data_IF_786510564412
#
_entry.id   IF_786510564412
#
_cell.length_a   1.000
_cell.length_b   1.000
_cell.length_c   1.000
_cell.angle_alpha   90.00
_cell.angle_beta   90.00
_cell.angle_gamma   90.00
#
_symmetry.space_group_name_H-M   'P 1'
#
loop_
_entity.id
_entity.type
_entity.pdbx_description
1 polymer ?
#
# COMPACT_ATOMS: atom_id res chain seq x y z
N UNK A 1 -20.49 16.04 -9.91
CA UNK A 1 -20.79 14.68 -8.87
C UNK A 1 -20.47 13.51 -9.05
N UNK A 2 -19.38 12.98 -10.69
CA UNK A 2 -18.91 12.07 -10.66
C UNK A 2 -17.49 11.92 -10.08
N UNK A 3 -16.47 12.93 -10.05
CA UNK A 3 -15.16 12.56 -9.83
C UNK A 3 -15.08 12.84 -8.32
N UNK A 4 -16.18 13.52 -7.15
CA UNK A 4 -16.18 13.66 -5.69
C UNK A 4 -16.26 12.46 -5.27
N UNK A 5 -16.72 11.54 -5.82
CA UNK A 5 -17.21 10.23 -5.29
C UNK A 5 -16.33 8.68 -5.44
N UNK A 6 -15.68 9.20 -6.52
CA UNK A 6 -14.75 8.41 -6.80
C UNK A 6 -13.03 8.44 -6.30
N UNK A 7 -13.03 10.40 -6.07
CA UNK A 7 -11.92 10.43 -4.78
C UNK A 7 -12.53 9.98 -4.09
N UNK A 8 -13.59 10.14 -3.25
CA UNK A 8 -13.84 9.62 -1.67
C UNK A 8 -13.41 8.11 -1.52
N UNK A 9 -13.60 7.18 -2.79
CA UNK A 9 -13.39 5.93 -2.82
C UNK A 9 -12.36 5.28 -2.78
N UNK A 10 -11.40 5.75 -3.72
CA UNK A 10 -9.76 6.08 -3.60
C UNK A 10 -9.30 6.67 -2.03
N UNK A 11 -9.26 7.41 -2.39
CA UNK A 11 -8.75 7.40 -0.84
C UNK A 11 -9.02 6.46 0.67
N UNK A 12 -10.66 6.14 0.28
CA UNK A 12 -10.80 5.48 1.17
C UNK A 12 -10.12 3.65 1.30
N UNK A 13 -10.33 3.58 0.34
CA UNK A 13 -9.44 2.73 -0.40
C UNK A 13 -7.55 2.79 0.26
N UNK A 14 -7.23 4.03 0.09
CA UNK A 14 -6.11 4.03 0.34
C UNK A 14 -5.49 3.83 1.84
N UNK A 15 -6.78 4.38 2.95
CA UNK A 15 -6.36 4.45 4.19
C UNK A 15 -6.54 2.75 4.92
N UNK A 16 -7.38 1.90 3.78
CA UNK A 16 -7.73 0.76 4.39
C UNK A 16 -6.55 0.13 4.16
N UNK A 17 -5.92 -0.34 2.62
CA UNK A 17 -4.29 -0.50 2.81
C UNK A 17 -3.80 -0.26 3.00
N UNK A 18 -3.20 1.14 4.02
CA UNK A 18 -2.27 1.90 4.74
C UNK A 18 -2.50 0.90 5.91
N UNK A 19 -3.87 1.14 6.42
CA UNK A 19 -3.82 0.08 7.89
C UNK A 19 -3.54 -1.28 8.20
N UNK A 20 -3.83 -2.21 7.08
CA UNK A 20 -3.96 -3.46 6.45
C UNK A 20 -2.14 -3.68 6.34
N UNK A 21 -1.64 -3.30 5.91
CA UNK A 21 -0.12 -3.26 5.62
C UNK A 21 0.91 -2.79 6.84
N UNK A 22 0.19 -1.69 7.70
CA UNK A 22 1.17 -1.92 8.95
C UNK A 22 0.56 -2.72 9.91
N UNK A 23 -0.17 -3.12 9.75
CA UNK A 23 -0.66 -4.31 11.19
C UNK A 23 0.78 -5.72 10.61
N UNK A 24 0.50 -5.88 8.91
CA UNK A 24 1.13 -7.46 8.47
C UNK A 24 2.60 -7.09 8.35
N UNK A 25 3.19 -5.47 8.21
CA UNK A 25 4.31 -5.57 8.15
C UNK A 25 5.59 -4.84 9.60
N UNK A 26 4.26 -4.86 10.32
CA UNK A 26 5.06 -4.32 11.54
C UNK A 26 5.77 -4.99 11.97
N UNK A 27 6.47 -6.42 12.09
CA UNK A 27 7.25 -6.82 12.39
C UNK A 27 8.87 -6.60 11.59
N UNK A 28 8.89 -6.03 9.95
CA UNK A 28 9.79 -5.65 9.31
C UNK A 28 9.95 -4.21 9.38
N UNK A 29 9.07 -3.18 10.15
CA UNK A 29 9.15 -2.00 10.34
C UNK A 29 8.78 -1.17 8.80
N UNK A 30 7.49 -0.56 9.45
CA UNK A 30 6.85 -0.16 7.94
C UNK A 30 7.35 1.71 8.29
N UNK A 31 7.48 1.90 7.14
CA UNK A 31 7.85 3.44 7.09
C UNK A 31 7.38 3.99 5.96
N UNK A 32 6.78 3.11 5.35
CA UNK A 32 4.90 3.87 4.37
C UNK A 32 5.13 3.06 2.93
N UNK A 33 3.86 3.46 2.67
CA UNK A 33 3.30 2.67 1.13
C UNK A 33 2.98 4.09 -0.25
N UNK A 34 3.82 3.84 -1.14
CA UNK A 34 2.59 4.41 -2.11
C UNK A 34 2.39 3.63 -3.50
N UNK A 35 1.31 4.13 -3.76
CA UNK A 35 0.07 3.31 -4.54
C UNK A 35 -0.30 4.65 -5.81
N UNK A 36 0.87 4.11 -7.08
CA UNK A 36 0.37 4.87 -8.55
C UNK A 36 -0.36 4.14 -9.09
N UNK A 37 -1.25 5.05 -9.62
CA UNK A 37 -2.18 4.20 -10.70
C UNK A 37 -1.65 4.76 -12.25
N UNK A 38 -0.94 3.28 -12.64
CA UNK A 38 -0.44 3.54 -14.47
C UNK A 38 -1.46 3.39 -15.37
N UNK A 39 -1.47 3.66 -16.47
CA UNK A 39 -2.66 2.87 -17.28
C UNK A 39 -2.20 1.54 -17.78
N UNK A 40 -0.85 1.28 -17.08
CA UNK A 40 -0.39 -0.58 -17.50
C UNK A 40 -1.05 -1.32 -16.31
N UNK A 41 -1.14 -0.42 -14.95
CA UNK A 41 -1.35 -1.51 -13.84
C UNK A 41 -1.17 -0.46 -12.60
N UNK A 42 -1.03 -1.06 -11.39
CA UNK A 42 -1.05 -0.31 -10.50
C UNK A 42 0.02 -0.74 -9.40
N UNK A 43 1.08 0.41 -9.66
CA UNK A 43 2.44 0.15 -8.68
C UNK A 43 2.51 -0.11 -7.25
N UNK A 44 2.47 -0.46 -6.57
CA UNK A 44 2.57 -0.21 -5.09
C UNK A 44 3.73 -0.17 -4.83
N UNK A 45 4.49 0.56 -3.62
CA UNK A 45 5.70 0.78 -3.73
C UNK A 45 5.72 1.05 -2.14
N UNK A 46 6.12 -0.46 -1.31
CA UNK A 46 6.21 -0.40 0.36
C UNK A 46 7.57 -0.04 0.81
N UNK A 47 8.09 1.35 1.92
CA UNK A 47 8.94 1.16 2.02
C UNK A 47 9.57 0.57 3.90
N UNK A 48 10.27 -0.37 3.68
CA UNK A 48 10.22 -1.04 5.25
C UNK A 48 11.97 -1.45 5.35
N UNK A 49 12.17 -1.18 7.00
CA UNK A 49 13.49 -1.25 7.52
C UNK A 49 14.37 -2.74 6.94
N UNK A 50 13.26 -3.72 6.98
CA UNK A 50 13.44 -5.35 6.73
C UNK A 50 12.90 -5.98 5.62
N UNK A 51 12.97 -5.31 3.94
CA UNK A 51 12.48 -6.02 2.88
C UNK A 51 12.45 -7.86 2.86
N UNK A 52 13.17 -8.09 3.72
CA UNK A 52 13.70 -9.69 3.46
C UNK A 52 12.62 -10.45 4.28
N UNK A 53 12.28 -9.37 5.33
CA UNK A 53 11.03 -10.25 6.15
C UNK A 53 9.84 -10.02 5.75
N UNK A 54 9.27 -9.22 4.70
CA UNK A 54 8.13 -8.97 4.28
C UNK A 54 8.25 -10.03 2.81
N UNK A 55 9.31 -10.32 1.87
CA UNK A 55 9.67 -11.04 0.70
C UNK A 55 9.20 -12.54 1.68
N UNK A 56 9.56 -12.90 2.37
CA UNK A 56 9.52 -14.09 3.00
C UNK A 56 10.95 -14.78 2.67
N UNK A 57 10.20 -16.19 2.40
CA UNK A 57 11.34 -17.57 2.24
C UNK A 57 11.05 -17.54 0.40
N UNK A 58 9.99 -17.22 -0.42
CA UNK A 58 9.48 -17.09 -1.82
C UNK A 58 9.62 -16.46 -2.81
N UNK A 59 10.15 -15.42 -2.68
CA UNK A 59 10.20 -14.39 -3.13
C UNK A 59 8.95 -13.55 -3.54
#
# INVERSE_FOLDING_TARGET
MSGERKFINENTRRVLLKEYMMKEVDRAGFGGIDIQRTPLGTRVTLITERPGLVIGRKG
#
